data_IF_095166453186
#
_entry.id   IF_095166453186
#
_cell.length_a   1.000
_cell.length_b   1.000
_cell.length_c   1.000
_cell.angle_alpha   90.00
_cell.angle_beta   90.00
_cell.angle_gamma   90.00
#
_symmetry.space_group_name_H-M   'P 1'
#
loop_
_entity.id
_entity.type
_entity.pdbx_description
1 polymer ?
#
# COMPACT_ATOMS: atom_id res chain seq x y z
N UNK A 1 51.20 90.80 19.18
CA UNK A 1 50.14 90.16 18.36
C UNK A 1 51.03 88.60 18.22
N UNK A 2 50.85 87.41 19.08
CA UNK A 2 51.60 86.23 19.32
C UNK A 2 50.46 85.29 19.42
N UNK A 3 50.63 84.26 18.21
CA UNK A 3 49.53 83.22 18.05
C UNK A 3 49.73 82.27 19.05
N UNK A 4 48.54 81.69 19.70
CA UNK A 4 48.36 80.04 19.18
C UNK A 4 49.13 79.01 20.28
N UNK A 5 49.73 78.87 21.38
CA UNK A 5 50.01 77.46 21.54
C UNK A 5 48.91 77.03 21.92
N UNK A 6 49.03 75.47 21.68
CA UNK A 6 49.70 74.33 21.68
C UNK A 6 49.45 72.68 21.65
N UNK A 7 50.01 72.12 21.36
CA UNK A 7 50.12 70.67 21.51
C UNK A 7 49.25 69.84 20.98
N UNK A 8 49.02 68.59 20.13
CA UNK A 8 48.29 67.73 19.46
C UNK A 8 48.56 66.66 20.45
N UNK A 9 47.67 65.67 20.64
CA UNK A 9 47.83 64.11 20.89
C UNK A 9 46.76 63.49 19.79
N UNK A 10 47.38 62.62 19.05
CA UNK A 10 46.51 62.16 18.16
C UNK A 10 45.24 61.23 17.92
N UNK A 11 44.40 61.34 17.34
CA UNK A 11 42.80 60.41 17.46
C UNK A 11 43.12 60.01 16.09
N UNK A 12 42.47 59.12 15.83
CA UNK A 12 41.53 58.02 14.95
C UNK A 12 41.95 57.82 13.72
N UNK A 13 41.91 56.82 13.00
CA UNK A 13 42.30 56.08 11.48
C UNK A 13 40.67 55.70 11.17
N UNK A 14 39.91 56.49 10.65
CA UNK A 14 39.08 56.06 8.99
C UNK A 14 38.23 55.18 9.28
N UNK A 15 37.10 54.95 8.72
CA UNK A 15 36.19 54.52 7.68
C UNK A 15 35.82 53.17 8.35
N UNK A 16 34.36 53.05 8.51
CA UNK A 16 33.58 51.99 8.53
C UNK A 16 33.10 51.78 7.27
N UNK A 17 32.44 50.62 6.50
CA UNK A 17 32.21 50.15 5.69
C UNK A 17 31.22 49.08 5.74
N UNK A 18 29.77 49.21 5.99
CA UNK A 18 28.97 48.31 5.64
C UNK A 18 28.95 46.67 4.94
N UNK A 19 28.85 45.31 5.88
CA UNK A 19 28.29 44.82 4.56
C UNK A 19 27.73 43.73 4.86
N UNK A 20 25.97 43.86 4.68
CA UNK A 20 25.54 43.03 3.69
C UNK A 20 24.70 42.22 4.66
N UNK A 21 23.28 42.26 5.55
CA UNK A 21 22.79 40.93 5.99
C UNK A 21 22.07 41.24 4.52
N UNK A 22 21.33 39.85 3.83
CA UNK A 22 20.50 39.53 2.90
C UNK A 22 20.12 38.73 3.12
N UNK A 23 19.21 39.00 4.12
CA UNK A 23 17.45 37.92 4.04
C UNK A 23 16.86 37.99 3.41
N UNK A 24 16.43 36.98 2.50
CA UNK A 24 15.58 36.27 1.84
C UNK A 24 14.17 36.44 2.51
N UNK A 25 13.24 36.78 1.94
CA UNK A 25 12.16 36.90 2.84
C UNK A 25 11.23 35.77 3.02
N UNK A 26 11.64 34.68 2.44
CA UNK A 26 10.81 33.35 2.38
C UNK A 26 11.62 32.25 3.01
N UNK A 27 12.77 32.25 3.72
CA UNK A 27 13.40 31.03 3.89
C UNK A 27 13.15 30.34 5.61
N UNK A 28 12.89 29.32 5.46
CA UNK A 28 11.98 28.27 6.64
C UNK A 28 13.44 28.13 7.54
N UNK A 29 13.89 28.52 8.22
CA UNK A 29 15.13 28.19 9.04
C UNK A 29 14.80 28.14 10.13
N UNK A 30 14.31 26.37 10.38
CA UNK A 30 13.81 25.97 11.92
C UNK A 30 15.25 25.02 12.45
N UNK A 31 15.52 25.18 13.70
CA UNK A 31 16.51 24.20 13.97
C UNK A 31 17.54 24.92 13.99
N UNK A 32 17.90 26.83 14.18
CA UNK A 32 19.30 27.12 14.70
C UNK A 32 18.94 28.16 15.98
N UNK A 33 19.25 27.75 16.90
CA UNK A 33 19.06 28.42 17.72
C UNK A 33 20.67 29.31 18.18
N UNK A 34 20.63 30.15 17.62
CA UNK A 34 21.83 30.99 17.87
C UNK A 34 22.29 31.40 19.42
N UNK A 35 23.45 31.08 20.13
CA UNK A 35 23.67 30.58 21.50
C UNK A 35 23.27 32.34 21.86
N UNK A 36 22.21 32.47 22.10
CA UNK A 36 21.58 33.66 23.36
C UNK A 36 21.86 33.56 24.54
N UNK A 37 22.08 34.15 25.65
CA UNK A 37 22.74 34.03 26.88
C UNK A 37 21.47 33.05 27.21
N UNK A 38 20.36 32.77 26.98
CA UNK A 38 19.29 32.28 27.90
C UNK A 38 18.98 30.82 27.24
N UNK A 39 19.83 30.37 26.36
CA UNK A 39 19.47 29.38 25.89
C UNK A 39 20.22 27.84 26.97
N UNK A 40 19.29 26.63 27.03
CA UNK A 40 19.42 25.93 27.73
C UNK A 40 20.69 24.95 27.66
N UNK A 41 21.45 24.87 28.70
CA UNK A 41 23.30 23.90 28.97
C UNK A 41 22.91 22.99 28.11
N UNK A 42 24.11 22.83 27.31
CA UNK A 42 24.59 22.04 26.44
C UNK A 42 24.03 20.58 27.49
N UNK A 43 23.60 19.68 26.67
CA UNK A 43 23.40 17.84 27.71
C UNK A 43 24.50 17.52 27.48
N UNK A 44 25.02 17.40 29.27
CA UNK A 44 26.27 16.94 29.64
C UNK A 44 26.34 15.18 29.15
N UNK A 45 27.14 14.55 28.15
CA UNK A 45 26.87 12.94 27.74
C UNK A 45 27.14 12.04 29.53
N UNK A 46 25.71 11.42 29.76
CA UNK A 46 25.73 10.47 30.87
C UNK A 46 25.71 9.30 30.16
N UNK A 47 26.57 8.59 30.95
CA UNK A 47 27.61 7.09 30.66
C UNK A 47 25.89 6.45 31.31
N UNK A 48 25.92 5.59 30.10
CA UNK A 48 25.04 4.57 30.36
C UNK A 48 25.49 3.36 31.36
N UNK A 49 24.70 3.44 32.51
CA UNK A 49 25.26 2.15 33.48
C UNK A 49 24.44 0.35 33.25
N UNK A 50 25.26 0.25 33.02
CA UNK A 50 24.56 -1.45 31.81
C UNK A 50 23.14 -2.25 33.27
N UNK A 51 22.24 -1.17 33.68
CA UNK A 51 21.16 -1.53 34.42
C UNK A 51 20.30 -2.39 33.28
N UNK A 52 19.45 -3.39 33.76
CA UNK A 52 18.40 -4.21 32.87
C UNK A 52 17.31 -2.86 32.67
N UNK A 53 17.25 -2.47 31.79
CA UNK A 53 15.91 -1.39 31.38
C UNK A 53 15.63 -1.85 32.00
N UNK A 54 14.22 -1.19 32.90
CA UNK A 54 12.74 -1.87 33.91
C UNK A 54 11.77 -2.44 32.90
N UNK A 55 11.80 -4.09 33.11
CA UNK A 55 11.06 -4.99 31.99
C UNK A 55 9.34 -5.04 31.69
N UNK A 56 9.36 -4.06 30.29
CA UNK A 56 8.35 -4.11 29.70
C UNK A 56 9.41 -5.46 28.93
N UNK A 57 7.81 -6.69 29.80
CA UNK A 57 8.38 -7.80 29.00
C UNK A 57 8.17 -8.21 27.90
N UNK A 58 9.43 -8.86 27.91
CA UNK A 58 9.45 -9.04 26.44
C UNK A 58 8.96 -10.36 25.50
N UNK A 59 7.98 -10.97 25.97
CA UNK A 59 7.60 -11.71 25.58
C UNK A 59 6.07 -11.71 24.60
N UNK A 60 5.84 -10.41 24.17
CA UNK A 60 4.87 -10.26 23.59
C UNK A 60 4.78 -8.72 22.78
N UNK A 61 5.78 -8.17 22.35
CA UNK A 61 5.63 -7.10 21.61
C UNK A 61 5.92 -7.99 20.02
N UNK A 62 4.34 -7.84 19.18
CA UNK A 62 4.20 -8.01 17.82
C UNK A 62 5.14 -7.16 17.01
N UNK A 63 5.86 -7.24 15.83
CA UNK A 63 6.59 -6.80 15.34
C UNK A 63 8.74 -6.50 15.44
N UNK A 64 9.11 -5.58 14.99
CA UNK A 64 10.36 -5.35 14.83
C UNK A 64 10.65 -5.30 16.53
N UNK A 65 12.06 -5.24 16.97
CA UNK A 65 12.34 -4.83 18.64
C UNK A 65 12.44 -2.92 18.49
N UNK A 66 11.86 -2.72 17.42
CA UNK A 66 11.70 -1.00 17.40
C UNK A 66 10.55 -0.60 18.01
N UNK A 67 9.47 -1.45 17.32
CA UNK A 67 7.93 -1.38 17.86
C UNK A 67 7.38 -1.76 19.28
N UNK A 68 8.63 -1.90 20.39
CA UNK A 68 7.87 -2.08 21.43
C UNK A 68 7.47 -1.17 22.55
N UNK A 69 7.51 -0.20 21.70
CA UNK A 69 6.52 1.54 22.30
C UNK A 69 5.46 1.03 21.57
N UNK A 70 4.95 0.11 20.52
CA UNK A 70 3.44 0.09 20.33
C UNK A 70 3.67 1.17 18.90
N UNK A 71 4.49 1.51 18.52
CA UNK A 71 4.48 2.17 17.43
C UNK A 71 3.75 1.62 16.04
N UNK A 72 3.78 2.64 14.63
CA UNK A 72 3.26 2.23 13.61
C UNK A 72 4.35 1.64 13.06
N UNK A 73 4.26 -0.23 12.85
CA UNK A 73 4.81 -0.98 11.64
C UNK A 73 4.08 -1.43 10.80
N UNK A 74 4.83 -1.33 9.36
CA UNK A 74 4.21 -2.03 7.91
C UNK A 74 4.81 -2.58 7.16
N UNK A 75 3.92 -3.59 6.89
CA UNK A 75 4.77 -4.85 6.02
C UNK A 75 4.42 -5.28 4.85
N UNK A 76 4.99 -4.82 4.11
CA UNK A 76 4.43 -4.78 2.63
C UNK A 76 4.06 -6.64 2.21
N UNK A 77 2.87 -6.90 1.92
CA UNK A 77 2.92 -8.60 1.72
C UNK A 77 2.47 -8.37 0.64
N UNK A 78 2.37 -7.69 -0.46
CA UNK A 78 2.20 -7.47 -2.13
C UNK A 78 2.63 -8.41 -3.02
N UNK A 79 4.00 -8.58 -2.82
CA UNK A 79 4.11 -10.08 -3.82
C UNK A 79 3.79 -11.49 -3.51
N UNK A 80 3.85 -11.58 -2.30
CA UNK A 80 2.60 -13.24 -1.56
C UNK A 80 1.19 -12.79 -2.16
N UNK A 81 0.86 -11.46 -1.66
CA UNK A 81 -0.51 -12.10 -1.63
C UNK A 81 -1.02 -11.89 -3.40
N UNK A 82 -0.18 -11.34 -4.07
CA UNK A 82 0.05 -11.86 -5.68
C UNK A 82 -0.04 -12.76 -6.28
N UNK A 83 0.59 -13.37 -5.53
CA UNK A 83 0.91 -14.77 -6.17
C UNK A 83 0.02 -15.81 -5.35
N UNK A 84 -0.21 -15.30 -3.96
CA UNK A 84 -1.53 -16.31 -3.14
C UNK A 84 -3.14 -16.46 -4.16
N UNK A 85 -3.29 -15.39 -4.71
CA UNK A 85 -4.32 -15.10 -4.91
C UNK A 85 -4.46 -15.74 -6.68
N UNK A 86 -3.42 -15.65 -7.43
CA UNK A 86 -3.21 -16.00 -8.77
C UNK A 86 -2.86 -17.96 -8.60
N UNK A 87 -2.72 -18.09 -7.18
CA UNK A 87 -2.74 -19.63 -7.43
C UNK A 87 -4.23 -19.87 -6.74
N UNK A 88 -5.15 -19.41 -5.67
CA UNK A 88 -6.34 -19.92 -5.07
C UNK A 88 -7.28 -19.86 -6.73
N UNK A 89 -7.10 -18.60 -7.12
CA UNK A 89 -8.24 -18.66 -8.46
C UNK A 89 -8.01 -19.61 -9.39
N UNK A 90 -6.60 -20.15 -9.82
CA UNK A 90 -6.53 -21.16 -10.81
C UNK A 90 -7.10 -22.18 -10.24
N UNK A 91 -7.10 -22.67 -8.40
CA UNK A 91 -7.55 -23.51 -7.80
C UNK A 91 -8.92 -24.12 -8.36
N UNK A 92 -9.99 -23.01 -8.63
CA UNK A 92 -11.37 -23.23 -8.76
C UNK A 92 -12.03 -24.32 -9.23
N UNK A 93 -10.84 -24.46 -10.58
CA UNK A 93 -11.12 -25.91 -11.40
C UNK A 93 -12.13 -25.28 -12.57
N UNK A 94 -13.05 -26.61 -12.62
CA UNK A 94 -14.08 -26.45 -13.62
C UNK A 94 -15.48 -26.22 -13.02
N UNK A 95 -16.45 -25.32 -13.42
CA UNK A 95 -17.54 -25.58 -13.19
C UNK A 95 -18.96 -25.99 -14.29
N UNK A 96 -19.36 -26.92 -13.80
CA UNK A 96 -20.15 -27.19 -14.65
C UNK A 96 -21.77 -26.78 -14.85
N UNK A 97 -22.05 -25.72 -15.83
CA UNK A 97 -23.14 -25.31 -16.42
C UNK A 97 -24.24 -25.62 -16.88
N UNK A 98 -25.25 -25.05 -16.84
CA UNK A 98 -26.50 -25.71 -17.63
C UNK A 98 -26.30 -25.56 -19.03
N UNK A 99 -25.77 -24.88 -19.56
CA UNK A 99 -24.96 -25.11 -20.95
C UNK A 99 -24.05 -25.39 -21.96
N UNK A 100 -23.31 -25.98 -20.17
CA UNK A 100 -21.51 -26.16 -20.86
C UNK A 100 -21.10 -26.04 -19.36
N UNK A 101 -19.20 -26.66 -19.89
CA UNK A 101 -18.74 -26.77 -18.85
C UNK A 101 -17.54 -25.31 -19.16
N UNK A 102 -17.21 -25.02 -17.94
CA UNK A 102 -16.39 -23.57 -18.08
C UNK A 102 -15.41 -23.78 -17.03
N UNK A 103 -13.96 -23.66 -17.31
CA UNK A 103 -12.37 -23.06 -16.52
C UNK A 103 -12.08 -21.51 -16.36
N UNK A 104 -11.85 -21.76 -15.24
CA UNK A 104 -10.64 -20.56 -15.29
C UNK A 104 -9.37 -20.95 -15.81
N UNK A 105 -8.80 -20.13 -16.90
CA UNK A 105 -7.60 -20.87 -17.64
C UNK A 105 -6.31 -20.04 -16.89
N UNK A 106 -6.75 -18.57 -16.83
CA UNK A 106 -5.36 -17.77 -15.69
C UNK A 106 -6.19 -16.23 -15.55
N UNK A 107 -5.36 -15.77 -14.56
CA UNK A 107 -5.70 -14.69 -14.26
C UNK A 107 -4.59 -13.84 -14.71
N UNK A 108 -5.31 -12.60 -15.80
CA UNK A 108 -4.81 -12.43 -16.96
C UNK A 108 -3.99 -10.44 -15.72
N UNK A 109 -4.99 -9.79 -15.19
CA UNK A 109 -4.51 -8.73 -14.54
C UNK A 109 -4.53 -9.46 -12.71
N UNK A 110 -3.66 -8.90 -12.38
CA UNK A 110 -3.91 -8.94 -10.72
C UNK A 110 -2.86 -7.44 -10.22
N UNK A 111 -3.56 -6.68 -9.70
CA UNK A 111 -2.94 -5.58 -9.67
C UNK A 111 -3.57 -4.79 -8.38
N UNK A 112 -2.91 -4.13 -7.14
CA UNK A 112 -3.12 -3.80 -5.93
C UNK A 112 -1.94 -3.76 -4.97
N UNK A 113 -2.34 -3.80 -4.01
CA UNK A 113 -1.61 -3.91 -2.69
C UNK A 113 -2.14 -4.60 -1.51
N UNK A 114 -1.07 -5.51 -0.83
CA UNK A 114 -1.32 -5.97 -0.10
C UNK A 114 -0.79 -5.52 1.76
N UNK A 115 -0.72 -5.37 3.03
CA UNK A 115 -0.27 -4.83 3.92
C UNK A 115 -0.35 -5.21 5.01
N UNK A 116 0.54 -5.71 5.98
CA UNK A 116 -0.15 -5.70 7.79
C UNK A 116 0.89 -4.56 8.40
N UNK A 117 -0.09 -4.25 9.08
CA UNK A 117 0.04 -3.12 9.67
C UNK A 117 -0.07 -3.57 10.91
N UNK A 118 0.71 -2.98 12.30
CA UNK A 118 1.11 -3.09 13.65
C UNK A 118 0.91 -2.13 14.09
N UNK A 119 -0.14 -1.50 14.96
CA UNK A 119 -0.16 -0.70 16.14
C UNK A 119 -0.52 -0.70 16.90
N UNK A 120 0.09 -0.35 18.46
CA UNK A 120 0.29 -0.70 19.58
C UNK A 120 0.00 -2.02 20.01
N UNK A 121 0.29 -3.23 19.65
CA UNK A 121 0.53 -4.41 19.12
C UNK A 121 -0.53 -5.45 19.19
N UNK A 122 -0.98 -4.29 17.95
CA UNK A 122 -2.47 -5.12 16.98
C UNK A 122 -1.96 -5.26 15.88
N UNK A 123 -2.01 -6.56 15.23
CA UNK A 123 -2.17 -6.42 13.91
C UNK A 123 -3.41 -6.15 13.07
N UNK A 124 -3.69 -5.30 12.16
CA UNK A 124 -4.30 -4.81 11.03
C UNK A 124 -3.86 -5.12 9.74
N UNK A 125 -4.31 -6.02 8.83
CA UNK A 125 -4.26 -6.76 7.66
C UNK A 125 -5.46 -5.59 6.61
N UNK A 126 -4.51 -5.24 5.27
CA UNK A 126 -5.61 -4.91 4.35
C UNK A 126 -5.01 -5.03 3.24
N UNK A 127 -5.68 -4.68 2.15
CA UNK A 127 -5.86 -5.03 0.51
C UNK A 127 -6.60 -4.23 0.15
N UNK A 128 -6.08 -4.13 -1.23
CA UNK A 128 -6.97 -3.66 -2.58
C UNK A 128 -6.29 -4.19 -3.33
N UNK A 129 -7.68 -4.61 -4.28
CA UNK A 129 -7.23 -5.42 -6.08
C UNK A 129 -8.34 -5.35 -6.98
N UNK A 130 -7.42 -5.12 -7.65
CA UNK A 130 -8.45 -5.26 -9.24
C UNK A 130 -7.87 -6.59 -10.15
N UNK A 131 -9.21 -7.33 -10.28
CA UNK A 131 -8.38 -8.59 -11.39
C UNK A 131 -9.04 -8.83 -12.38
N UNK A 132 -8.64 -9.37 -13.64
CA UNK A 132 -9.36 -9.37 -14.62
C UNK A 132 -8.73 -11.42 -14.92
N UNK A 133 -10.09 -12.06 -14.80
CA UNK A 133 -9.93 -13.65 -14.78
C UNK A 133 -9.71 -13.92 -16.70
N UNK A 134 -9.07 -14.93 -17.48
CA UNK A 134 -9.43 -15.32 -18.42
C UNK A 134 -10.55 -17.14 -18.29
N UNK A 135 -11.04 -16.90 -19.06
CA UNK A 135 -11.73 -18.59 -18.66
C UNK A 135 -12.33 -18.50 -20.04
N UNK A 136 -12.36 -19.93 -20.27
CA UNK A 136 -12.54 -20.99 -21.19
C UNK A 136 -13.59 -21.75 -20.60
N UNK A 137 -14.07 -21.85 -22.22
CA UNK A 137 -15.47 -22.92 -21.89
C UNK A 137 -15.86 -23.67 -23.18
N UNK A 138 -16.62 -24.66 -23.15
CA UNK A 138 -17.37 -25.58 -23.99
C UNK A 138 -18.79 -25.59 -23.96
N UNK A 139 -20.00 -24.92 -24.90
CA UNK A 139 -20.83 -24.97 -24.65
C UNK A 139 -21.60 -25.40 -25.13
N UNK A 140 -22.90 -25.94 -25.27
CA UNK A 140 -23.57 -26.71 -26.00
C UNK A 140 -24.90 -25.32 -26.69
N UNK A 141 -24.47 -25.46 -28.09
CA UNK A 141 -25.53 -24.34 -28.23
C UNK A 141 -25.87 -25.50 -30.16
N UNK A 142 -27.29 -25.13 -29.74
CA UNK A 142 -28.32 -25.81 -30.95
C UNK A 142 -27.79 -27.42 -30.97
N UNK A 143 -27.19 -28.08 -30.18
CA UNK A 143 -26.71 -29.37 -30.32
C UNK A 143 -25.37 -29.62 -30.80
N UNK A 144 -24.30 -28.03 -31.06
CA UNK A 144 -22.92 -28.08 -31.45
C UNK A 144 -22.58 -27.84 -29.77
N UNK A 145 -21.15 -28.29 -29.93
CA UNK A 145 -20.65 -27.86 -28.42
C UNK A 145 -19.33 -26.78 -29.03
N UNK A 146 -19.58 -25.64 -29.17
CA UNK A 146 -18.51 -24.95 -29.35
C UNK A 146 -17.43 -24.46 -28.11
N UNK A 147 -16.08 -24.05 -28.04
CA UNK A 147 -15.18 -23.71 -27.69
C UNK A 147 -15.31 -21.85 -27.05
N UNK A 148 -15.83 -21.17 -26.22
CA UNK A 148 -15.88 -20.13 -26.03
C UNK A 148 -14.85 -19.44 -25.37
N UNK A 149 -14.03 -18.12 -25.60
CA UNK A 149 -13.18 -17.62 -24.12
C UNK A 149 -13.90 -16.43 -24.06
N UNK A 150 -13.95 -16.02 -22.54
CA UNK A 150 -14.34 -15.03 -21.98
C UNK A 150 -13.19 -14.15 -20.99
N UNK A 151 -13.69 -13.51 -20.80
CA UNK A 151 -12.79 -12.45 -19.38
C UNK A 151 -14.11 -12.67 -18.58
N UNK A 152 -13.42 -11.99 -17.50
CA UNK A 152 -14.43 -11.87 -15.76
C UNK A 152 -13.65 -10.68 -15.13
N UNK A 153 -14.20 -9.67 -15.69
CA UNK A 153 -12.97 -8.31 -14.76
C UNK A 153 -13.91 -8.19 -13.12
N UNK A 154 -13.25 -8.22 -12.60
CA UNK A 154 -13.48 -7.59 -10.97
C UNK A 154 -13.10 -6.30 -10.89
N UNK A 155 -13.59 -5.21 -10.50
CA UNK A 155 -13.34 -4.39 -10.24
C UNK A 155 -12.42 -4.83 -8.92
N UNK A 156 -12.17 -2.67 -8.50
CA UNK A 156 -11.27 -2.44 -7.01
C UNK A 156 -12.44 -3.57 -6.27
N UNK A 157 -11.60 -4.31 -5.01
CA UNK A 157 -12.13 -4.44 -4.04
C UNK A 157 -11.34 -4.73 -3.30
N UNK A 158 -11.69 -4.59 -1.65
CA UNK A 158 -10.77 -4.55 -0.42
C UNK A 158 -11.23 -5.31 0.55
N UNK A 159 -10.56 -5.25 1.59
CA UNK A 159 -10.49 -6.90 2.36
C UNK A 159 -11.72 -6.40 3.47
N UNK A 160 -12.79 -7.39 3.39
CA UNK A 160 -13.97 -7.57 4.16
C UNK A 160 -15.26 -7.08 3.24
N UNK A 161 -15.16 -6.31 1.97
CA UNK A 161 -15.73 -6.34 1.16
C UNK A 161 -16.19 -7.27 0.32
N UNK A 162 -15.81 -8.60 -0.10
CA UNK A 162 -16.27 -9.77 -0.27
C UNK A 162 -17.80 -10.09 -0.95
N UNK A 163 -18.34 -9.58 0.45
CA UNK A 163 -19.81 -9.67 0.85
C UNK A 163 -20.16 -9.14 -1.18
N UNK A 164 -20.07 -7.92 -1.32
CA UNK A 164 -20.51 -6.61 -2.33
C UNK A 164 -20.02 -7.44 -3.54
N UNK A 165 -18.84 -8.44 -3.58
CA UNK A 165 -18.03 -8.14 -4.63
C UNK A 165 -18.93 -8.26 -6.47
N UNK A 166 -18.84 -7.45 -6.57
CA UNK A 166 -19.53 -7.06 -8.44
C UNK A 166 -18.16 -8.12 -9.74
N UNK A 167 -18.83 -8.46 -10.54
CA UNK A 167 -17.87 -8.78 -11.28
C UNK A 167 -18.52 -8.29 -13.34
N UNK A 168 -17.83 -7.79 -13.76
CA UNK A 168 -18.46 -7.96 -15.21
C UNK A 168 -17.72 -9.19 -15.98
N UNK A 169 -18.80 -9.64 -16.84
CA UNK A 169 -18.23 -10.69 -17.99
C UNK A 169 -18.30 -10.18 -19.25
N UNK A 170 -17.16 -10.56 -19.75
CA UNK A 170 -16.59 -10.07 -21.43
C UNK A 170 -16.69 -11.14 -22.38
N UNK A 171 -17.69 -11.64 -23.33
CA UNK A 171 -17.28 -12.51 -24.07
C UNK A 171 -16.43 -12.11 -25.16
N UNK A 172 -15.47 -13.06 -25.63
CA UNK A 172 -14.40 -12.59 -27.02
C UNK A 172 -15.33 -12.91 -28.19
N UNK A 173 -15.75 -11.85 -28.49
CA UNK A 173 -16.75 -11.57 -30.28
C UNK A 173 -16.47 -13.29 -30.94
N UNK A 174 -17.60 -14.12 -30.86
CA UNK A 174 -17.57 -15.29 -31.35
C UNK A 174 -18.56 -15.45 -32.68
N UNK A 175 -18.74 -14.73 -33.66
CA UNK A 175 -19.50 -14.49 -34.93
C UNK A 175 -21.02 -14.84 -35.36
N UNK A 176 -21.09 -16.08 -34.71
CA UNK A 176 -21.96 -17.11 -34.80
C UNK A 176 -23.21 -17.33 -33.69
N UNK A 177 -23.09 -16.58 -32.30
CA UNK A 177 -23.69 -16.53 -31.17
C UNK A 177 -24.90 -15.42 -31.06
N UNK A 178 -26.03 -15.85 -31.26
CA UNK A 178 -27.50 -15.10 -30.89
C UNK A 178 -27.07 -14.80 -29.56
N UNK A 179 -28.18 -13.34 -29.76
CA UNK A 179 -28.12 -12.52 -28.64
C UNK A 179 -28.55 -13.66 -27.31
N UNK A 180 -29.65 -14.32 -27.75
CA UNK A 180 -29.96 -15.29 -26.58
C UNK A 180 -29.06 -16.56 -25.92
N UNK A 181 -28.34 -16.58 -26.57
CA UNK A 181 -27.13 -17.87 -25.88
C UNK A 181 -26.03 -17.01 -25.34
N UNK A 182 -25.90 -15.64 -25.89
CA UNK A 182 -24.17 -14.58 -25.41
C UNK A 182 -25.65 -14.37 -23.58
N UNK A 183 -26.55 -14.01 -23.46
CA UNK A 183 -26.95 -13.54 -22.26
C UNK A 183 -27.18 -14.78 -21.45
N UNK A 184 -27.47 -15.96 -22.07
CA UNK A 184 -27.23 -17.09 -21.50
C UNK A 184 -25.98 -17.33 -20.41
N UNK A 185 -24.97 -17.34 -21.71
CA UNK A 185 -23.67 -17.54 -21.32
C UNK A 185 -22.87 -16.63 -20.43
N UNK A 186 -23.01 -15.18 -19.92
CA UNK A 186 -22.93 -14.25 -19.30
C UNK A 186 -23.39 -14.68 -18.17
N UNK A 187 -25.14 -15.27 -17.96
CA UNK A 187 -25.72 -15.62 -16.93
C UNK A 187 -24.94 -16.69 -16.31
N UNK A 188 -24.02 -18.03 -16.88
CA UNK A 188 -23.42 -19.06 -16.32
C UNK A 188 -21.72 -18.75 -15.73
N UNK A 189 -21.41 -17.76 -16.53
CA UNK A 189 -20.35 -17.25 -16.40
C UNK A 189 -20.09 -16.15 -14.99
N UNK A 190 -21.67 -15.62 -14.49
CA UNK A 190 -21.86 -15.00 -13.28
C UNK A 190 -21.56 -16.11 -12.28
N UNK A 191 -21.90 -17.50 -12.43
CA UNK A 191 -22.11 -18.49 -11.55
C UNK A 191 -21.02 -18.59 -10.80
N UNK A 192 -19.54 -18.07 -11.47
CA UNK A 192 -17.78 -18.43 -10.97
C UNK A 192 -17.62 -17.38 -9.75
N UNK A 193 -19.11 -16.30 -9.50
CA UNK A 193 -18.81 -15.62 -8.56
C UNK A 193 -18.66 -16.12 -7.45
N UNK A 194 -19.57 -16.78 -7.03
CA UNK A 194 -19.33 -17.83 -5.86
C UNK A 194 -18.00 -18.62 -5.21
N UNK A 195 -17.58 -19.45 -6.31
CA UNK A 195 -16.23 -20.14 -6.00
C UNK A 195 -15.07 -19.21 -6.08
N UNK A 196 -15.18 -17.79 -6.86
CA UNK A 196 -14.02 -17.17 -6.59
C UNK A 196 -13.94 -16.32 -5.27
N UNK A 197 -15.22 -16.48 -4.58
CA UNK A 197 -15.69 -15.08 -3.59
C UNK A 197 -15.44 -16.39 -2.20
N UNK A 198 -15.33 -17.56 -2.09
CA UNK A 198 -14.94 -18.84 -1.46
C UNK A 198 -13.11 -18.46 -1.15
N UNK A 199 -12.81 -18.93 -2.41
CA UNK A 199 -11.43 -18.57 -2.45
C UNK A 199 -10.54 -17.33 -2.34
N UNK A 200 -11.18 -16.37 -2.29
CA UNK A 200 -10.99 -14.75 -1.97
C UNK A 200 -11.20 -14.91 -0.26
N UNK A 201 -12.48 -15.55 -0.01
CA UNK A 201 -12.36 -15.42 1.97
C UNK A 201 -11.25 -16.53 2.12
N UNK A 202 -11.35 -17.64 1.82
CA UNK A 202 -10.03 -18.08 2.25
C UNK A 202 -8.11 -17.46 1.89
N UNK A 203 -8.14 -16.69 1.11
CA UNK A 203 -6.89 -15.92 0.76
C UNK A 203 -6.94 -14.52 2.10
N UNK A 204 -7.92 -14.08 2.30
CA UNK A 204 -8.27 -13.45 3.27
C UNK A 204 -8.19 -13.82 5.15
N UNK A 205 -8.17 -15.18 5.46
CA UNK A 205 -7.85 -15.72 6.69
C UNK A 205 -6.37 -15.97 6.35
N UNK A 206 -5.71 -16.38 5.19
CA UNK A 206 -4.34 -16.86 5.20
C UNK A 206 -3.49 -15.25 5.29
N UNK A 207 -4.25 -14.43 4.74
CA UNK A 207 -3.62 -12.95 5.40
C UNK A 207 -3.59 -12.57 6.26
N UNK A 208 -4.96 -12.69 7.14
CA UNK A 208 -4.82 -12.49 8.76
C UNK A 208 -3.78 -13.61 9.64
N UNK A 209 -3.80 -14.76 9.69
CA UNK A 209 -2.47 -15.59 9.77
C UNK A 209 -1.14 -15.04 9.52
N UNK A 210 -0.34 -14.29 9.16
CA UNK A 210 0.62 -13.93 8.49
C UNK A 210 0.81 -12.78 10.15
#
# INVERSE_FOLDING_TARGET
MENGGGRGEAMEEKAGEQQGSSSSPYGYRYWVREATSDAAPLPVPIKLSPQPDPQLDPQQSLGSLWNRAGTWEERNLTPWASHRIKELLNSVGFLDLSAGKAQITQVSKCIGDAFLVTVRNKKRVGYTYELTLQVKGEWLIREEKKMLKGHIDIPEFSFGELDDLQMEVRISEEKDLLQQDEVQIIQDLKQFLQPVREKLHQFEQELKDR
#
